data_IF_476754707062
#
_entry.id   IF_476754707062
#
_cell.length_a   1.000
_cell.length_b   1.000
_cell.length_c   1.000
_cell.angle_alpha   90.00
_cell.angle_beta   90.00
_cell.angle_gamma   90.00
#
_symmetry.space_group_name_H-M   'P 1'
#
loop_
_entity.id
_entity.type
_entity.pdbx_description
1 polymer ?
#
# COMPACT_ATOMS: atom_id res chain seq x y z
N UNK A 1 -5.88 13.41 5.28
CA UNK A 1 -6.74 13.19 4.43
C UNK A 1 -6.49 11.45 4.81
N UNK A 2 -8.12 10.88 4.80
CA UNK A 2 -7.76 9.54 5.03
C UNK A 2 -8.70 8.82 3.63
N UNK A 3 -7.68 8.19 3.17
CA UNK A 3 -8.80 7.33 1.69
C UNK A 3 -8.78 6.29 2.93
N UNK A 4 -9.68 5.53 1.95
CA UNK A 4 -10.93 4.31 2.90
C UNK A 4 -9.77 3.17 2.41
N UNK A 5 -10.29 2.76 3.31
CA UNK A 5 -9.78 0.88 3.82
C UNK A 5 -10.44 0.12 2.45
N UNK A 6 -8.83 -0.23 2.33
CA UNK A 6 -8.89 -1.40 0.60
C UNK A 6 -9.67 -2.67 1.48
N UNK A 7 -10.20 -3.07 0.99
CA UNK A 7 -10.58 -4.77 1.77
C UNK A 7 -9.69 -5.56 0.63
N UNK A 8 -9.19 -6.45 1.22
CA UNK A 8 -8.58 -7.17 0.43
C UNK A 8 -8.93 -8.93 0.90
N UNK A 9 -9.13 -9.58 -0.46
CA UNK A 9 -9.71 -11.72 -0.09
C UNK A 9 -9.07 -11.59 1.43
N UNK A 10 -10.37 -12.67 2.23
CA UNK A 10 -9.64 -13.53 3.18
C UNK A 10 -8.49 -13.91 3.65
N UNK A 11 -7.93 -14.13 2.52
CA UNK A 11 -7.15 -15.33 2.63
C UNK A 11 -5.82 -14.61 2.28
N UNK A 12 -5.66 -13.52 2.66
CA UNK A 12 -4.16 -12.48 2.46
C UNK A 12 -2.90 -13.22 2.16
N UNK A 13 -2.13 -13.15 1.34
CA UNK A 13 -0.31 -13.25 1.36
C UNK A 13 0.35 -12.27 1.35
N UNK A 14 1.61 -12.22 1.46
CA UNK A 14 2.83 -11.22 1.00
C UNK A 14 2.59 -11.21 -0.34
N UNK A 15 2.98 -11.77 -0.97
CA UNK A 15 2.57 -12.43 -2.53
C UNK A 15 1.54 -11.79 -3.46
N UNK A 16 0.38 -11.79 -2.72
CA UNK A 16 -1.20 -11.45 -3.55
C UNK A 16 -0.83 -9.73 -2.86
N UNK A 17 -0.79 -9.35 -1.63
CA UNK A 17 -0.77 -7.63 -1.09
C UNK A 17 0.34 -6.42 -2.10
N UNK A 18 1.35 -7.34 -2.56
CA UNK A 18 2.60 -6.83 -3.75
C UNK A 18 1.68 -7.00 -4.65
N UNK A 19 1.42 -7.99 -5.20
CA UNK A 19 0.85 -7.44 -6.71
C UNK A 19 -0.81 -6.96 -6.69
N UNK A 20 -1.29 -6.63 -5.57
CA UNK A 20 -2.34 -5.78 -5.09
C UNK A 20 -1.48 -4.39 -5.11
N UNK A 21 -0.30 -4.18 -4.72
CA UNK A 21 0.21 -3.18 -4.95
C UNK A 21 1.11 -2.78 -5.88
N UNK A 22 1.11 -3.42 -6.88
CA UNK A 22 1.75 -3.09 -8.17
C UNK A 22 0.71 -2.87 -9.20
N UNK A 23 -0.36 -3.34 -9.40
CA UNK A 23 -1.03 -3.51 -10.29
C UNK A 23 -2.53 -3.02 -9.70
N UNK A 24 -3.00 -2.78 -8.46
CA UNK A 24 -4.62 -2.60 -8.04
C UNK A 24 -4.62 -0.91 -7.43
N UNK A 25 -3.63 -1.06 -6.84
CA UNK A 25 -3.35 0.22 -6.23
C UNK A 25 -3.52 1.54 -6.91
N UNK A 26 -3.35 1.85 -8.07
CA UNK A 26 -3.35 2.58 -8.91
C UNK A 26 -5.47 2.66 -9.45
N UNK A 27 -5.59 1.80 -9.42
CA UNK A 27 -7.23 1.75 -9.95
C UNK A 27 -7.66 2.13 -8.36
N UNK A 28 -7.54 2.18 -7.72
CA UNK A 28 -8.23 2.15 -6.47
C UNK A 28 -7.40 3.82 -6.28
N UNK A 29 -7.15 4.47 -7.09
CA UNK A 29 -6.78 5.76 -6.56
C UNK A 29 -7.09 6.57 -7.50
N UNK A 30 -7.34 6.10 -8.53
CA UNK A 30 -7.80 6.93 -9.72
C UNK A 30 -8.94 7.88 -9.99
N UNK A 31 -9.77 7.66 -8.49
CA UNK A 31 -10.93 8.51 -8.63
C UNK A 31 -10.36 9.87 -7.57
N UNK A 32 -8.60 10.03 -6.63
CA UNK A 32 -8.49 10.75 -5.75
C UNK A 32 -7.51 11.87 -7.12
N UNK A 33 -7.73 12.91 -6.56
CA UNK A 33 -6.96 13.89 -7.05
C UNK A 33 -5.27 13.81 -7.09
N UNK A 34 -4.58 13.76 -8.08
CA UNK A 34 -3.27 13.51 -8.14
C UNK A 34 -2.30 14.44 -6.85
N UNK A 35 -2.60 15.51 -6.86
CA UNK A 35 -2.41 16.62 -5.84
C UNK A 35 -2.14 15.39 -4.26
N UNK A 36 -3.30 14.66 -4.09
CA UNK A 36 -3.67 14.43 -2.99
C UNK A 36 -2.86 13.59 -2.71
N UNK A 37 -2.62 12.25 -4.16
CA UNK A 37 -1.32 11.03 -4.03
C UNK A 37 -0.21 11.67 -3.96
N UNK A 38 0.58 12.74 -4.17
CA UNK A 38 1.69 13.54 -4.00
C UNK A 38 2.11 14.17 -2.33
N UNK A 39 0.86 14.14 -1.36
CA UNK A 39 0.68 14.65 -0.08
C UNK A 39 0.62 13.59 0.95
N UNK A 40 0.41 12.12 0.57
CA UNK A 40 -0.39 11.52 1.77
C UNK A 40 0.91 10.39 1.75
N UNK A 41 0.75 9.77 3.15
CA UNK A 41 1.81 8.57 3.37
C UNK A 41 0.98 7.34 3.35
N UNK A 42 1.51 6.46 2.95
CA UNK A 42 1.10 4.82 2.95
C UNK A 42 1.46 4.19 4.20
N UNK A 43 0.21 3.96 4.71
CA UNK A 43 0.21 3.32 5.79
C UNK A 43 -0.03 1.76 6.00
N UNK A 44 0.58 0.66 6.54
CA UNK A 44 0.18 -0.87 6.71
C UNK A 44 0.01 -1.27 8.28
N UNK A 45 -0.30 -2.26 8.21
CA UNK A 45 -0.60 -3.05 9.59
C UNK A 45 0.77 -4.12 9.66
N UNK A 46 1.06 -4.53 10.41
CA UNK A 46 2.34 -5.12 10.76
C UNK A 46 2.20 -7.24 10.93
N UNK A 47 1.39 -7.31 9.91
CA UNK A 47 0.94 -8.61 9.64
C UNK A 47 2.25 -9.45 9.12
N UNK A 48 2.98 -10.89 9.66
CA UNK A 48 3.91 -11.88 9.49
C UNK A 48 4.65 -11.86 8.30
N UNK A 49 3.60 -11.55 6.78
CA UNK A 49 4.64 -11.48 5.49
C UNK A 49 5.18 -10.90 4.86
N UNK A 50 5.64 -9.91 5.45
CA UNK A 50 5.62 -8.18 4.91
C UNK A 50 6.92 -7.90 4.77
N UNK A 51 8.27 -9.02 4.32
CA UNK A 51 9.61 -8.51 3.99
C UNK A 51 9.49 -8.20 2.90
N UNK A 52 9.25 -9.11 2.02
CA UNK A 52 9.16 -8.64 0.47
C UNK A 52 7.88 -7.18 -0.07
N UNK A 53 7.10 -7.40 0.56
CA UNK A 53 5.82 -5.51 0.33
C UNK A 53 7.20 -4.82 1.40
N UNK A 54 7.88 -4.53 2.71
CA UNK A 54 8.68 -3.48 2.80
C UNK A 54 9.83 -3.10 1.67
N UNK A 55 10.15 -4.35 1.60
CA UNK A 55 11.24 -3.80 0.27
C UNK A 55 10.72 -2.99 -0.94
N UNK A 56 9.36 -3.65 -1.33
CA UNK A 56 8.98 -3.11 -2.67
C UNK A 56 8.16 -1.41 -2.35
N UNK A 57 7.97 -0.68 -1.15
CA UNK A 57 7.53 0.17 -0.36
C UNK A 57 8.47 1.01 -0.28
N UNK A 58 9.47 0.51 0.90
CA UNK A 58 11.37 1.25 0.43
C UNK A 58 11.44 1.92 -0.73
N UNK A 59 11.28 0.73 -2.20
CA UNK A 59 12.19 0.97 -3.34
C UNK A 59 11.04 2.10 -3.73
N UNK A 60 9.51 2.12 -3.95
CA UNK A 60 8.89 2.70 -4.65
C UNK A 60 8.50 3.92 -4.23
N UNK A 61 8.20 4.17 -2.21
CA UNK A 61 7.74 5.18 -2.09
C UNK A 61 8.66 5.73 -0.66
N UNK A 62 9.86 5.57 -1.13
CA UNK A 62 11.00 6.51 -0.13
C UNK A 62 10.46 7.40 0.72
N UNK A 63 10.55 7.20 2.25
CA UNK A 63 10.21 8.14 2.86
C UNK A 63 8.39 8.74 3.09
N UNK A 64 8.04 7.71 2.04
CA UNK A 64 6.27 8.24 2.04
C UNK A 64 5.27 7.12 2.54
N UNK A 65 6.23 5.97 2.94
CA UNK A 65 5.20 5.03 3.90
C UNK A 65 5.78 4.56 5.53
N UNK A 66 4.53 4.38 6.14
CA UNK A 66 4.84 3.66 7.39
C UNK A 66 4.53 2.41 7.58
N UNK A 67 5.62 1.76 8.33
CA UNK A 67 4.92 0.52 8.84
C UNK A 67 5.04 0.08 10.46
N UNK A 68 4.05 -0.21 10.70
CA UNK A 68 3.91 -0.55 12.28
C UNK A 68 3.69 -2.03 12.06
N UNK A 69 5.19 -2.67 12.73
CA UNK A 69 5.39 -3.87 13.23
C UNK A 69 6.04 -4.66 12.07
#
# INVERSE_FOLDING_TARGET
MLIGPVILDDRMTGQKYLDFLQNGLSEQLEDFPLAARIATYFQHGGAPSHRLVMQYLSDTFPNWWIGRG
#
